data_IF_316591111746
#
_entry.id   IF_316591111746
#
_cell.length_a   1.000
_cell.length_b   1.000
_cell.length_c   1.000
_cell.angle_alpha   90.00
_cell.angle_beta   90.00
_cell.angle_gamma   90.00
#
_symmetry.space_group_name_H-M   'P 1'
#
loop_
_entity.id
_entity.type
_entity.pdbx_description
1 polymer ?
#
# COMPACT_ATOMS: atom_id res chain seq x y z
N UNK A 1 -2.60 -15.37 -1.06
CA UNK A 1 -1.95 -14.85 0.27
C UNK A 1 -0.77 -15.24 0.34
N UNK A 2 0.15 -14.67 0.87
CA UNK A 2 1.54 -14.98 0.99
C UNK A 2 2.24 -14.39 2.40
N UNK A 3 2.54 -14.63 3.16
CA UNK A 3 2.95 -14.31 4.52
C UNK A 3 4.35 -14.96 4.28
N UNK A 4 5.64 -14.16 3.95
CA UNK A 4 5.17 -13.00 3.59
C UNK A 4 6.76 -13.45 2.17
N UNK A 5 6.60 -11.82 1.61
CA UNK A 5 7.82 -12.04 0.69
C UNK A 5 9.36 -12.38 1.20
N UNK A 6 9.43 -11.41 2.26
CA UNK A 6 10.42 -10.68 3.40
C UNK A 6 11.02 -12.84 3.63
N UNK A 7 10.10 -13.34 4.13
CA UNK A 7 10.25 -15.19 4.84
C UNK A 7 11.17 -15.71 3.51
N UNK A 8 10.03 -15.65 3.22
CA UNK A 8 10.33 -16.36 1.55
C UNK A 8 11.61 -16.20 0.79
N UNK A 9 11.89 -14.95 0.86
CA UNK A 9 13.26 -14.67 0.46
C UNK A 9 14.84 -14.91 1.34
N UNK A 10 14.34 -14.29 2.26
CA UNK A 10 14.96 -15.26 3.48
C UNK A 10 15.74 -16.75 3.47
N UNK A 11 14.42 -17.88 2.94
CA UNK A 11 14.41 -18.69 3.04
C UNK A 11 15.45 -19.67 1.87
N UNK A 12 15.16 -18.90 0.48
CA UNK A 12 15.67 -18.97 -0.04
C UNK A 12 17.29 -18.22 -0.02
N UNK A 13 17.92 -17.76 0.18
CA UNK A 13 19.19 -17.25 0.71
C UNK A 13 19.76 -18.25 1.19
N UNK A 14 19.00 -18.50 2.73
CA UNK A 14 20.13 -19.65 3.81
C UNK A 14 19.75 -21.10 2.43
N UNK A 15 19.18 -21.24 1.69
CA UNK A 15 19.21 -22.23 0.83
C UNK A 15 20.39 -22.35 0.00
N UNK A 16 20.80 -21.13 -0.77
CA UNK A 16 21.68 -20.89 -1.73
C UNK A 16 23.32 -20.81 -0.78
N UNK A 17 23.04 -20.67 0.76
CA UNK A 17 24.43 -20.40 1.14
C UNK A 17 25.21 -21.63 1.69
N UNK A 18 24.42 -23.05 0.95
CA UNK A 18 25.20 -24.19 1.51
C UNK A 18 26.78 -24.10 1.24
N UNK A 19 27.61 -23.74 2.42
CA UNK A 19 28.65 -24.03 2.26
C UNK A 19 29.60 -22.85 2.69
N UNK A 20 28.62 -21.63 2.63
CA UNK A 20 29.95 -20.49 3.36
C UNK A 20 29.04 -19.80 4.15
N UNK A 21 30.39 -19.03 5.06
CA UNK A 21 29.90 -17.93 5.99
C UNK A 21 28.71 -17.21 5.10
N UNK A 22 27.48 -17.25 6.33
CA UNK A 22 26.60 -16.26 5.52
C UNK A 22 26.86 -14.58 5.48
N UNK A 23 26.72 -14.05 4.76
CA UNK A 23 26.80 -12.54 4.25
C UNK A 23 26.15 -12.27 5.40
N UNK A 24 26.04 -11.23 6.49
CA UNK A 24 25.53 -10.80 7.37
C UNK A 24 24.60 -9.53 6.90
N UNK A 25 24.73 -8.88 6.11
CA UNK A 25 23.88 -7.68 5.59
C UNK A 25 23.56 -7.40 4.22
N UNK A 26 23.45 -8.36 3.23
CA UNK A 26 23.18 -8.56 2.09
C UNK A 26 22.37 -9.36 1.90
N UNK A 27 21.81 -9.43 0.40
CA UNK A 27 20.87 -10.20 -0.17
C UNK A 27 21.68 -10.83 -1.39
N UNK A 28 21.72 -12.24 -1.33
CA UNK A 28 22.42 -12.58 -2.69
C UNK A 28 21.63 -12.20 -4.08
N UNK A 29 21.67 -11.24 -5.27
CA UNK A 29 21.03 -11.88 -6.27
C UNK A 29 20.00 -12.61 -6.53
N UNK A 30 20.53 -13.94 -6.72
CA UNK A 30 20.46 -14.99 -7.19
C UNK A 30 19.13 -15.69 -5.77
N UNK A 31 19.55 -15.16 -4.44
CA UNK A 31 18.16 -15.67 -4.14
C UNK A 31 16.59 -15.04 -4.24
N UNK A 32 16.60 -13.52 -5.16
CA UNK A 32 15.37 -12.77 -5.36
C UNK A 32 14.98 -13.00 -6.52
N UNK A 33 15.52 -13.95 -7.30
CA UNK A 33 15.26 -14.91 -8.59
C UNK A 33 13.82 -15.38 -8.82
N UNK A 34 13.62 -16.54 -7.66
CA UNK A 34 12.54 -17.41 -7.32
C UNK A 34 11.64 -16.19 -6.75
N UNK A 35 11.66 -15.68 -5.72
CA UNK A 35 10.38 -14.76 -4.96
C UNK A 35 10.25 -13.83 -6.28
N UNK A 36 10.69 -12.86 -7.04
CA UNK A 36 10.20 -12.51 -8.09
C UNK A 36 9.79 -12.76 -8.77
N UNK A 37 10.04 -13.80 -9.46
CA UNK A 37 9.31 -14.44 -10.65
C UNK A 37 7.71 -15.23 -10.22
N UNK A 38 7.78 -15.73 -8.87
CA UNK A 38 6.26 -15.99 -8.25
C UNK A 38 5.40 -14.55 -7.98
N UNK A 39 6.41 -13.54 -7.44
CA UNK A 39 5.53 -12.43 -7.68
C UNK A 39 4.99 -11.33 -8.62
N UNK A 40 5.71 -11.80 -9.50
CA UNK A 40 5.57 -11.58 -10.95
C UNK A 40 4.50 -12.36 -11.66
N UNK A 41 4.17 -13.18 -11.23
CA UNK A 41 2.86 -14.32 -11.78
C UNK A 41 1.66 -13.95 -11.62
N UNK A 42 1.45 -13.04 -10.70
CA UNK A 42 0.15 -12.52 -10.67
C UNK A 42 0.01 -11.67 -11.87
N UNK A 43 -1.01 -11.81 -13.15
CA UNK A 43 -1.06 -11.52 -13.81
C UNK A 43 -2.55 -11.93 -14.14
N UNK A 44 -3.19 -11.30 -15.56
CA UNK A 44 -4.27 -11.75 -16.12
C UNK A 44 -3.92 -12.34 -17.34
N UNK A 45 -4.65 -13.63 -17.68
CA UNK A 45 -3.85 -13.74 -18.77
C UNK A 45 -5.04 -14.08 -19.52
N UNK A 46 -5.05 -14.69 -21.02
CA UNK A 46 -5.80 -14.47 -22.30
C UNK A 46 -6.86 -15.75 -22.49
N UNK A 47 -6.23 -16.90 -21.94
CA UNK A 47 -7.09 -17.97 -21.99
C UNK A 47 -7.14 -18.90 -20.73
N UNK A 48 -6.39 -18.25 -19.90
CA UNK A 48 -6.64 -19.12 -18.51
C UNK A 48 -7.34 -18.40 -17.27
N UNK A 49 -7.55 -17.63 -17.19
CA UNK A 49 -8.16 -16.38 -16.46
C UNK A 49 -7.13 -15.66 -15.79
N UNK A 50 -7.24 -15.16 -14.46
CA UNK A 50 -6.43 -14.40 -13.91
C UNK A 50 -5.95 -14.74 -12.57
N UNK A 51 -4.69 -14.57 -11.86
CA UNK A 51 -3.94 -14.93 -11.04
C UNK A 51 -3.38 -13.54 -9.71
N UNK A 52 -4.58 -13.51 -8.61
CA UNK A 52 -3.97 -12.37 -8.02
C UNK A 52 -3.28 -13.05 -6.96
N UNK A 53 -1.69 -12.06 -6.39
CA UNK A 53 -1.18 -12.23 -5.21
C UNK A 53 -1.33 -11.07 -4.30
N UNK A 54 -1.65 -11.46 -3.05
CA UNK A 54 -1.29 -10.59 -1.88
C UNK A 54 -0.66 -10.64 -1.22
N UNK A 55 0.64 -10.01 -0.61
CA UNK A 55 1.73 -10.51 -0.02
C UNK A 55 1.88 -9.53 1.13
N UNK A 56 2.61 -10.09 1.70
CA UNK A 56 3.51 -8.88 3.18
C UNK A 56 4.68 -9.08 3.06
N UNK A 57 4.96 -8.00 2.93
CA UNK A 57 6.35 -7.59 2.92
C UNK A 57 7.13 -6.55 4.47
N UNK A 58 7.95 -7.38 5.33
CA UNK A 58 8.50 -6.76 6.51
C UNK A 58 9.19 -5.22 6.31
N UNK A 59 8.70 -3.91 6.68
CA UNK A 59 9.12 -2.92 6.93
C UNK A 59 9.54 -2.44 8.38
N UNK A 60 10.91 -1.38 7.97
CA UNK A 60 10.81 -0.95 9.67
C UNK A 60 11.65 -1.76 10.90
N UNK A 61 12.44 -3.15 10.05
CA UNK A 61 12.99 -4.19 11.29
C UNK A 61 13.85 -3.75 12.02
N UNK A 62 14.53 -2.43 11.91
CA UNK A 62 16.23 -2.52 11.97
C UNK A 62 16.88 -3.36 10.67
N UNK A 63 16.58 -4.04 10.59
CA UNK A 63 17.41 -5.40 9.63
C UNK A 63 17.74 -4.58 8.08
N UNK A 64 19.16 -4.31 7.79
CA UNK A 64 19.62 -3.90 6.43
C UNK A 64 18.98 -5.08 5.55
N UNK A 65 18.72 -6.26 5.58
CA UNK A 65 18.52 -7.39 4.90
C UNK A 65 16.88 -7.32 3.81
N UNK A 66 16.10 -6.73 5.28
CA UNK A 66 14.57 -6.25 5.00
C UNK A 66 14.16 -5.24 4.11
N UNK A 67 15.80 -4.23 4.45
CA UNK A 67 15.17 -3.28 3.54
C UNK A 67 16.01 -3.53 2.30
N UNK A 68 16.40 -4.21 2.30
CA UNK A 68 16.83 -4.29 0.73
C UNK A 68 15.85 -5.19 0.02
N UNK A 69 14.84 -6.39 0.94
CA UNK A 69 14.02 -7.00 0.14
C UNK A 69 13.20 -5.96 -0.10
N UNK A 70 12.41 -5.27 0.45
CA UNK A 70 11.44 -4.38 0.24
C UNK A 70 11.54 -3.49 -0.85
N UNK A 71 13.17 -2.99 -0.68
CA UNK A 71 13.47 -2.01 -2.35
C UNK A 71 13.54 -2.88 -3.23
N UNK A 72 13.74 -4.03 -3.57
CA UNK A 72 13.78 -4.91 -4.56
C UNK A 72 11.95 -5.47 -4.94
N UNK A 73 11.49 -5.51 -4.08
CA UNK A 73 10.39 -5.54 -4.73
C UNK A 73 9.29 -4.30 -4.45
N UNK A 74 9.34 -2.92 -3.99
CA UNK A 74 9.03 -1.74 -4.67
C UNK A 74 9.02 -1.60 -5.72
N UNK A 75 7.57 -1.13 -6.24
CA UNK A 75 7.62 -1.03 -7.63
C UNK A 75 6.95 -2.20 -8.47
N UNK A 76 7.50 -3.69 -8.35
CA UNK A 76 6.83 -4.80 -8.99
C UNK A 76 5.36 -4.80 -8.56
N UNK A 77 4.65 -4.69 -7.20
CA UNK A 77 3.52 -4.52 -6.89
C UNK A 77 2.74 -3.45 -7.90
N UNK A 78 1.28 -3.55 -8.01
CA UNK A 78 0.04 -3.04 -8.80
C UNK A 78 -0.03 -1.76 -7.66
N UNK A 79 -0.39 -2.53 -6.66
CA UNK A 79 -0.85 -1.67 -5.27
C UNK A 79 -0.42 -1.68 -3.91
N UNK A 80 0.17 -0.98 -3.59
CA UNK A 80 1.02 -0.96 -2.18
C UNK A 80 -0.03 -0.12 -0.69
N UNK A 81 -0.71 -1.27 0.38
CA UNK A 81 -0.83 -0.81 1.09
C UNK A 81 0.18 -0.52 2.13
N UNK A 82 0.71 0.23 3.03
CA UNK A 82 1.14 0.82 3.99
C UNK A 82 0.18 0.96 5.15
N UNK A 83 1.26 -0.04 6.08
CA UNK A 83 0.72 0.00 7.55
C UNK A 83 1.20 0.89 8.69
N UNK A 84 1.10 2.06 9.00
CA UNK A 84 1.93 2.38 10.28
C UNK A 84 1.58 2.44 11.81
N UNK A 85 2.34 2.56 12.56
CA UNK A 85 2.29 2.63 13.88
C UNK A 85 2.18 4.16 13.92
N UNK A 86 0.94 4.57 14.33
CA UNK A 86 0.20 6.16 15.13
C UNK A 86 1.36 5.62 16.75
N UNK A 87 1.88 7.16 16.66
CA UNK A 87 2.65 7.30 17.91
C UNK A 87 1.55 8.08 19.19
N UNK A 88 0.28 7.89 19.07
CA UNK A 88 -0.61 8.78 19.36
C UNK A 88 -1.35 7.70 20.60
N UNK A 89 -1.93 8.48 21.70
CA UNK A 89 -2.42 7.93 22.91
C UNK A 89 -3.97 7.19 22.46
N UNK A 90 -4.37 7.19 21.45
CA UNK A 90 -5.69 6.52 20.75
C UNK A 90 -5.40 5.77 19.26
N UNK A 91 -5.18 4.53 19.17
CA UNK A 91 -5.01 3.72 18.16
C UNK A 91 -6.17 3.92 17.22
N UNK A 92 -6.01 4.07 15.96
CA UNK A 92 -7.10 4.59 14.94
C UNK A 92 -6.90 2.88 13.55
N UNK A 93 -7.96 2.52 13.82
CA UNK A 93 -7.44 1.52 13.15
C UNK A 93 -9.02 1.44 11.93
N UNK A 94 -8.11 1.33 10.69
CA UNK A 94 -7.48 0.27 10.36
C UNK A 94 -6.05 1.42 10.30
N UNK A 95 -4.76 0.77 10.82
CA UNK A 95 -3.55 1.55 10.91
C UNK A 95 -3.46 2.10 9.73
N UNK A 96 -3.57 2.20 8.65
CA UNK A 96 -3.16 2.66 7.25
C UNK A 96 -2.57 3.94 6.97
N UNK A 97 -1.52 3.69 6.70
CA UNK A 97 -0.71 5.64 5.60
C UNK A 97 -1.50 5.51 4.23
N UNK A 98 -2.11 6.58 4.95
CA UNK A 98 -3.31 7.09 3.06
C UNK A 98 -2.20 7.79 2.17
N UNK A 99 -1.41 8.26 2.77
CA UNK A 99 -0.35 9.53 2.10
C UNK A 99 0.87 8.10 0.97
N UNK A 100 0.98 7.11 2.02
CA UNK A 100 2.17 5.98 1.28
C UNK A 100 1.92 5.30 0.58
N UNK A 101 0.25 4.60 0.87
CA UNK A 101 -0.74 3.84 0.19
C UNK A 101 -1.33 4.40 -1.39
N UNK A 102 -1.00 3.71 -2.19
CA UNK A 102 -1.52 3.85 -3.47
C UNK A 102 -1.67 1.99 -4.46
N UNK A 103 -2.56 3.03 -5.18
CA UNK A 103 -2.36 2.08 -6.38
C UNK A 103 -1.84 2.41 -7.69
N UNK A 104 -1.20 1.83 -8.40
CA UNK A 104 -0.50 2.47 -10.04
C UNK A 104 -1.27 1.98 -10.93
N UNK A 105 -1.25 3.21 -12.04
CA UNK A 105 -1.92 3.20 -13.31
C UNK A 105 -3.67 3.00 -12.51
N UNK A 106 -3.56 4.00 -11.72
CA UNK A 106 -5.17 4.08 -11.23
C UNK A 106 -6.21 4.62 -11.97
N UNK A 107 -5.82 5.29 -13.22
CA UNK A 107 -6.27 5.97 -13.92
C UNK A 107 -7.06 4.80 -14.90
N UNK A 108 -6.48 4.02 -15.68
CA UNK A 108 -7.16 2.73 -15.74
C UNK A 108 -8.48 2.35 -15.54
N UNK A 109 -8.38 2.08 -13.83
CA UNK A 109 -9.79 1.87 -13.57
C UNK A 109 -10.30 2.37 -12.59
N UNK A 110 -10.35 3.52 -13.08
CA UNK A 110 -11.71 4.85 -12.43
C UNK A 110 -12.03 5.72 -14.02
N UNK A 111 -13.39 5.83 -13.98
CA UNK A 111 -13.73 6.92 -14.83
C UNK A 111 -12.85 8.68 -14.71
N UNK A 112 -13.49 9.28 -15.35
CA UNK A 112 -12.51 10.89 -14.83
C UNK A 112 -13.28 11.34 -14.22
N UNK A 113 -14.63 11.34 -13.53
CA UNK A 113 -15.00 11.85 -12.08
C UNK A 113 -14.23 11.63 -11.08
N UNK A 114 -14.32 9.57 -11.31
CA UNK A 114 -14.02 9.08 -10.01
C UNK A 114 -12.61 9.71 -9.66
N UNK A 115 -11.38 10.01 -11.02
CA UNK A 115 -10.17 10.02 -10.49
C UNK A 115 -10.45 11.69 -9.77
N UNK A 116 -10.75 12.63 -10.58
CA UNK A 116 -10.88 14.15 -9.89
C UNK A 116 -11.40 13.97 -8.05
N UNK A 117 -12.67 13.56 -7.99
CA UNK A 117 -12.56 13.35 -6.79
C UNK A 117 -11.79 12.60 -6.02
N UNK A 118 -11.47 11.71 -6.28
CA UNK A 118 -10.20 11.04 -5.46
C UNK A 118 -8.97 12.10 -5.35
N UNK A 119 -8.63 12.69 -6.28
CA UNK A 119 -7.64 13.63 -6.20
C UNK A 119 -8.17 15.20 -5.19
N UNK A 120 -9.22 14.92 -4.90
CA UNK A 120 -9.60 16.22 -3.97
C UNK A 120 -9.93 15.52 -2.43
N UNK A 121 -10.53 14.41 -2.33
CA UNK A 121 -10.20 13.47 -0.95
C UNK A 121 -8.58 13.85 -1.13
N UNK A 122 -7.75 13.09 -1.36
CA UNK A 122 -6.07 13.01 -1.64
C UNK A 122 -5.81 14.16 -1.10
N UNK A 123 -6.28 15.71 -1.70
CA UNK A 123 -5.67 17.17 -1.10
C UNK A 123 -6.28 17.22 0.08
N UNK A 124 -7.42 16.94 0.60
CA UNK A 124 -7.75 17.44 1.77
C UNK A 124 -7.39 16.90 2.78
N UNK A 125 -7.18 15.37 2.49
CA UNK A 125 -6.64 14.25 3.78
C UNK A 125 -5.03 14.81 3.66
N UNK A 126 -4.59 14.62 2.89
CA UNK A 126 -3.10 15.12 2.52
C UNK A 126 -2.54 16.71 3.74
N UNK A 127 -3.88 17.38 4.30
CA UNK A 127 -3.62 18.65 4.87
C UNK A 127 -3.77 18.39 6.11
N UNK A 128 -3.70 17.14 6.63
CA UNK A 128 -4.26 16.76 8.08
C UNK A 128 -2.99 15.51 8.31
N UNK A 129 -2.90 15.35 9.79
CA UNK A 129 -2.23 14.52 10.54
C UNK A 129 -2.77 12.93 10.05
N UNK A 130 -1.97 11.95 9.63
CA UNK A 130 -2.39 10.72 8.99
C UNK A 130 -3.60 10.17 10.03
N UNK A 131 -3.26 10.28 11.36
CA UNK A 131 -4.26 9.82 12.15
C UNK A 131 -5.35 10.36 12.09
N UNK A 132 -5.26 11.77 12.02
CA UNK A 132 -7.11 12.60 11.59
C UNK A 132 -7.31 12.10 10.45
N UNK A 133 -6.55 11.75 8.76
CA UNK A 133 -6.58 11.78 8.10
C UNK A 133 -7.79 10.21 7.97
N UNK A 134 -7.21 9.12 8.31
CA UNK A 134 -7.93 8.19 8.71
C UNK A 134 -9.07 8.24 9.42
N UNK A 135 -9.34 8.99 10.23
CA UNK A 135 -10.72 9.65 11.03
C UNK A 135 -11.56 9.59 10.07
N UNK A 136 -11.30 10.46 9.28
CA UNK A 136 -12.22 11.22 8.58
C UNK A 136 -12.59 10.65 7.38
N UNK A 137 -11.70 9.59 6.78
CA UNK A 137 -11.96 8.78 5.50
C UNK A 137 -12.96 7.91 6.22
N UNK A 138 -13.02 7.29 7.39
CA UNK A 138 -13.97 6.38 8.12
C UNK A 138 -15.12 6.69 8.62
N UNK A 139 -15.30 8.22 8.53
CA UNK A 139 -16.45 8.52 9.23
C UNK A 139 -17.20 8.65 7.52
N UNK A 140 -16.71 9.81 7.07
CA UNK A 140 -17.06 9.64 5.45
C UNK A 140 -17.65 8.26 5.05
N UNK A 141 -16.62 7.56 5.08
CA UNK A 141 -17.46 6.04 4.44
C UNK A 141 -18.31 5.40 5.33
N UNK A 142 -18.68 5.72 6.39
CA UNK A 142 -19.80 5.53 7.63
C UNK A 142 -20.90 6.18 6.97
N UNK A 143 -20.54 7.04 6.54
CA UNK A 143 -21.89 8.10 6.04
C UNK A 143 -22.31 8.06 4.36
N UNK A 144 -21.50 6.97 3.85
CA UNK A 144 -21.77 6.15 2.24
C UNK A 144 -22.46 5.03 2.46
N UNK A 145 -22.91 4.58 1.63
CA UNK A 145 -23.23 2.87 1.29
C UNK A 145 -22.52 1.89 0.43
N UNK A 146 -21.47 2.90 -0.53
CA UNK A 146 -20.73 2.15 -1.04
C UNK A 146 -19.73 3.55 -1.78
N UNK A 147 -18.94 3.06 -2.60
CA UNK A 147 -17.54 3.91 -3.09
C UNK A 147 -18.14 4.88 -3.79
N UNK A 148 -18.80 4.60 -5.03
CA UNK A 148 -19.75 5.33 -5.69
C UNK A 148 -20.30 6.28 -4.73
N UNK A 149 -21.34 5.89 -3.80
CA UNK A 149 -21.99 7.50 -3.55
C UNK A 149 -21.33 7.99 -2.37
N UNK A 150 -19.71 7.62 -1.95
CA UNK A 150 -18.70 8.59 -1.31
C UNK A 150 -18.36 9.81 -2.36
N UNK A 151 -18.27 9.07 -3.94
CA UNK A 151 -17.89 10.01 -4.88
C UNK A 151 -18.47 11.39 -5.57
N UNK A 152 -19.83 10.37 -5.32
CA UNK A 152 -21.02 11.16 -5.77
C UNK A 152 -21.19 12.61 -4.73
N UNK A 153 -20.92 12.17 -3.50
CA UNK A 153 -20.73 13.47 -2.14
C UNK A 153 -19.92 14.07 -2.44
N UNK A 154 -19.17 13.88 -3.44
CA UNK A 154 -17.68 15.27 -2.77
C UNK A 154 -17.90 16.41 -2.93
N UNK A 155 -18.34 17.07 -3.69
CA UNK A 155 -18.63 18.21 -3.74
C UNK A 155 -19.23 18.65 -2.28
N UNK A 156 -19.95 17.97 -1.36
CA UNK A 156 -21.21 18.26 -0.12
C UNK A 156 -19.48 18.12 0.58
N UNK A 157 -18.88 16.95 0.76
CA UNK A 157 -17.44 16.97 1.33
C UNK A 157 -16.50 18.26 1.09
N UNK A 158 -15.86 18.47 0.12
CA UNK A 158 -15.45 19.42 -0.03
C UNK A 158 -15.81 21.38 0.60
N UNK A 159 -17.21 21.24 0.60
CA UNK A 159 -18.15 22.48 1.09
C UNK A 159 -18.29 22.25 2.35
N UNK A 160 -18.29 21.25 3.32
CA UNK A 160 -18.11 20.74 4.74
C UNK A 160 -16.59 21.19 5.21
N UNK A 161 -15.45 20.77 4.34
CA UNK A 161 -14.20 21.10 4.39
C UNK A 161 -14.01 22.92 4.63
N UNK A 162 -14.24 22.94 3.31
CA UNK A 162 -14.01 24.72 3.67
C UNK A 162 -14.79 25.16 4.49
N UNK A 163 -15.95 25.06 5.17
CA UNK A 163 -16.75 25.75 5.90
C UNK A 163 -15.71 25.40 7.35
N UNK A 164 -15.33 24.15 7.43
CA UNK A 164 -14.23 23.96 8.66
C UNK A 164 -12.98 24.09 8.62
N UNK A 165 -12.51 24.86 7.67
CA UNK A 165 -11.40 25.73 7.93
C UNK A 165 -10.19 24.48 7.54
N UNK A 166 -10.67 23.18 7.04
CA UNK A 166 -9.67 22.20 6.59
C UNK A 166 -9.03 22.53 5.27
N UNK A 167 -9.56 22.67 4.20
CA UNK A 167 -9.44 23.14 3.04
C UNK A 167 -9.10 25.05 2.91
N UNK A 168 -8.13 25.99 2.97
CA UNK A 168 -7.79 27.35 2.67
C UNK A 168 -7.40 27.07 1.00
N UNK A 169 -8.53 28.24 0.84
CA UNK A 169 -8.57 28.88 -1.00
C UNK A 169 -6.80 28.94 -1.24
#
# INVERSE_FOLDING_TARGET
>A
LLDSLTKLTRAYQAALVQGGRPMTNTVTPAALVRPKRFFGAARNTRDAGSLTVIATIAVETGSRVDDIIFEEFKGTANMELFLCRHQASDPVYPMIDLQLSGTKKDDMLLSDEQKEGLRAIRKVLASTTNGEAVVQLIDMMQKTHCNADLLNRLQDWITLWEKSGYLKR
#
